data_IF_794730779766
#
_entry.id   IF_794730779766
#
_cell.length_a   1.000
_cell.length_b   1.000
_cell.length_c   1.000
_cell.angle_alpha   90.00
_cell.angle_beta   90.00
_cell.angle_gamma   90.00
#
_symmetry.space_group_name_H-M   'P 1'
#
loop_
_entity.id
_entity.type
_entity.pdbx_description
1 polymer ?
#
# COMPACT_ATOMS: atom_id res chain seq x y z
N UNK A 1 -49.71 28.46 35.59
CA UNK A 1 -48.74 27.45 36.22
C UNK A 1 -48.65 26.17 35.15
N UNK A 2 -47.32 26.54 34.55
CA UNK A 2 -46.64 24.94 33.72
C UNK A 2 -45.93 24.77 34.03
N UNK A 3 -46.47 23.39 34.40
CA UNK A 3 -45.19 22.87 35.51
C UNK A 3 -45.50 21.59 35.42
N UNK A 4 -45.50 20.93 33.80
CA UNK A 4 -45.69 19.38 33.93
C UNK A 4 -45.10 19.05 32.59
N UNK A 5 -43.89 20.06 30.98
CA UNK A 5 -43.98 19.78 30.15
C UNK A 5 -42.20 19.86 30.11
N UNK A 6 -41.37 20.14 31.09
CA UNK A 6 -39.69 20.20 31.40
C UNK A 6 -39.49 18.95 32.04
N UNK A 7 -39.84 17.94 31.65
CA UNK A 7 -39.09 16.85 32.17
C UNK A 7 -38.89 15.69 31.53
N UNK A 8 -39.33 15.50 30.12
CA UNK A 8 -39.34 14.79 28.95
C UNK A 8 -38.67 15.17 28.10
N UNK A 9 -37.23 15.89 27.97
CA UNK A 9 -36.73 16.13 26.89
C UNK A 9 -34.93 15.93 27.40
N UNK A 10 -34.49 15.48 28.58
CA UNK A 10 -33.30 14.78 28.80
C UNK A 10 -33.24 13.75 29.33
N UNK A 11 -31.90 13.05 28.16
CA UNK A 11 -31.92 11.76 28.68
C UNK A 11 -32.15 10.75 28.13
N UNK A 12 -32.57 10.32 26.87
CA UNK A 12 -32.01 9.58 26.30
C UNK A 12 -31.54 9.95 24.78
N UNK A 13 -30.37 10.47 25.36
CA UNK A 13 -29.31 9.79 23.63
C UNK A 13 -28.58 9.10 24.13
N UNK A 14 -29.48 7.81 22.99
CA UNK A 14 -29.03 6.68 23.61
C UNK A 14 -27.09 6.39 23.35
N UNK A 15 -26.62 5.81 24.43
CA UNK A 15 -24.90 5.80 23.95
C UNK A 15 -25.29 4.56 22.70
N UNK A 16 -24.93 5.81 21.33
CA UNK A 16 -24.19 4.85 20.63
C UNK A 16 -23.08 4.60 21.15
N UNK A 17 -23.03 3.00 21.05
CA UNK A 17 -21.94 2.16 21.74
C UNK A 17 -20.59 2.52 20.78
N UNK A 18 -19.69 3.41 21.20
CA UNK A 18 -18.81 3.82 20.65
C UNK A 18 -18.42 2.80 19.76
N UNK A 19 -18.25 2.88 18.16
CA UNK A 19 -18.16 1.76 17.42
C UNK A 19 -16.39 1.49 17.48
N UNK A 20 -16.08 -0.19 17.00
CA UNK A 20 -14.56 -0.15 17.04
C UNK A 20 -13.93 0.87 16.85
N UNK A 21 -12.87 1.21 17.57
CA UNK A 21 -11.90 1.68 17.32
C UNK A 21 -10.76 1.74 16.48
N UNK A 22 -10.78 0.19 16.15
CA UNK A 22 -10.08 -0.08 15.14
C UNK A 22 -10.44 0.39 13.74
N UNK A 23 -11.44 0.25 13.83
CA UNK A 23 -12.23 0.86 12.35
C UNK A 23 -11.60 2.18 12.22
N UNK A 24 -12.03 2.89 13.33
CA UNK A 24 -11.85 5.02 12.95
C UNK A 24 -10.16 4.96 12.77
N UNK A 25 -9.47 3.97 13.23
CA UNK A 25 -8.25 4.06 12.81
C UNK A 25 -7.47 3.98 11.29
N UNK A 26 -8.10 2.44 10.83
CA UNK A 26 -8.22 1.85 9.40
C UNK A 26 -8.65 3.22 8.40
N UNK A 27 -10.06 3.72 8.96
CA UNK A 27 -10.77 5.38 8.43
C UNK A 27 -9.46 6.10 8.16
N UNK A 28 -8.66 6.44 9.28
CA UNK A 28 -7.82 7.60 9.16
C UNK A 28 -6.80 7.33 8.16
N UNK A 29 -6.12 6.12 7.78
CA UNK A 29 -5.14 5.51 7.10
C UNK A 29 -6.33 6.10 5.31
N UNK A 30 -6.96 5.37 4.89
CA UNK A 30 -8.00 6.06 4.43
C UNK A 30 -8.47 7.52 3.92
N UNK A 31 -8.90 7.58 5.32
CA UNK A 31 -9.04 9.38 4.18
C UNK A 31 -7.64 9.70 4.02
N UNK A 32 -6.58 9.79 4.97
CA UNK A 32 -5.26 10.42 4.99
C UNK A 32 -4.54 9.96 2.71
N UNK A 33 -5.36 8.47 2.52
CA UNK A 33 -4.74 7.95 1.33
C UNK A 33 -5.34 8.74 -0.01
N UNK A 34 -6.80 7.66 0.34
CA UNK A 34 -6.97 7.83 -1.18
C UNK A 34 -8.64 9.05 -0.76
N UNK A 35 -8.47 9.64 0.10
CA UNK A 35 -8.93 11.74 0.22
C UNK A 35 -10.62 11.21 0.14
N UNK A 36 -11.39 9.85 0.57
CA UNK A 36 -13.05 10.30 -0.30
C UNK A 36 -13.76 11.04 0.70
N UNK A 37 -14.93 11.65 -0.01
CA UNK A 37 -15.88 12.60 0.50
C UNK A 37 -16.22 12.17 2.14
N UNK A 38 -16.48 13.19 2.76
CA UNK A 38 -16.94 12.84 3.94
C UNK A 38 -18.20 11.94 4.23
N UNK A 39 -17.77 10.71 4.81
CA UNK A 39 -18.70 10.15 5.53
C UNK A 39 -18.51 8.47 4.54
N UNK A 40 -17.98 8.34 3.68
CA UNK A 40 -17.98 7.57 2.53
C UNK A 40 -17.14 6.39 3.35
N UNK A 41 -15.65 6.33 4.02
CA UNK A 41 -15.96 5.03 5.03
C UNK A 41 -16.90 4.79 5.42
N UNK A 42 -16.97 5.58 6.44
CA UNK A 42 -18.15 5.09 7.38
C UNK A 42 -19.41 3.99 6.69
N UNK A 43 -19.88 4.95 5.77
CA UNK A 43 -20.91 4.30 5.32
C UNK A 43 -20.36 2.62 4.02
N UNK A 44 -19.15 2.67 4.16
CA UNK A 44 -18.36 1.72 2.92
C UNK A 44 -18.33 0.49 4.18
N UNK A 45 -17.67 0.81 5.46
CA UNK A 45 -17.46 -0.24 6.40
C UNK A 45 -18.73 -0.49 6.76
N UNK A 46 -20.03 0.04 6.96
CA UNK A 46 -20.97 -0.29 7.65
C UNK A 46 -21.73 -1.24 6.63
N UNK A 47 -21.30 -1.21 6.09
CA UNK A 47 -22.14 -2.80 4.54
C UNK A 47 -21.85 -3.69 4.77
N UNK A 48 -22.93 -4.81 4.89
CA UNK A 48 -22.77 -6.12 5.56
C UNK A 48 -21.25 -6.64 5.16
N UNK A 49 -21.41 -6.33 3.56
CA UNK A 49 -19.88 -7.37 3.41
C UNK A 49 -18.54 -6.70 3.73
N UNK A 50 -18.52 -5.10 3.74
CA UNK A 50 -17.54 -4.84 4.31
C UNK A 50 -17.04 -5.19 5.99
N UNK A 51 -18.28 -4.68 6.43
CA UNK A 51 -18.39 -5.61 7.66
C UNK A 51 -18.06 -6.55 8.60
N UNK A 52 -18.29 -7.68 7.19
CA UNK A 52 -18.04 -9.26 7.38
C UNK A 52 -16.19 -8.83 7.39
N UNK A 53 -15.99 -8.53 6.35
CA UNK A 53 -14.32 -8.83 5.65
C UNK A 53 -13.78 -7.75 7.04
N UNK A 54 -13.86 -6.81 7.33
CA UNK A 54 -13.62 -5.82 8.64
C UNK A 54 -12.86 -6.86 9.76
N UNK A 55 -14.08 -7.32 10.37
CA UNK A 55 -14.07 -8.07 11.33
C UNK A 55 -13.05 -9.33 11.08
N UNK A 56 -13.50 -10.14 10.23
CA UNK A 56 -12.66 -11.40 9.65
C UNK A 56 -11.21 -10.83 9.76
N UNK A 57 -10.70 -9.70 9.42
CA UNK A 57 -9.47 -9.17 9.30
C UNK A 57 -9.08 -8.74 10.55
N UNK A 58 -9.92 -8.18 11.60
CA UNK A 58 -9.39 -7.67 13.23
C UNK A 58 -9.57 -8.79 14.03
N UNK A 59 -10.49 -9.86 14.03
CA UNK A 59 -10.94 -10.58 14.95
C UNK A 59 -10.33 -11.99 14.86
N UNK A 60 -10.02 -12.25 13.73
CA UNK A 60 -9.61 -13.89 13.72
C UNK A 60 -8.03 -13.47 13.96
N UNK A 61 -7.61 -15.07 14.68
CA UNK A 61 -6.52 -15.56 14.72
C UNK A 61 -5.16 -16.25 13.22
N UNK A 62 -4.87 -15.27 12.86
CA UNK A 62 -4.00 -15.60 11.35
C UNK A 62 -2.88 -16.78 11.75
N UNK A 63 -3.19 -17.86 12.25
CA UNK A 63 -2.25 -19.25 12.71
C UNK A 63 -1.84 -19.73 11.63
N UNK A 64 -2.60 -19.38 10.63
CA UNK A 64 -2.28 -20.63 8.96
C UNK A 64 -2.15 -19.12 7.82
N UNK A 65 -1.14 -19.32 7.11
CA UNK A 65 -0.93 -18.77 5.91
C UNK A 65 -1.75 -19.05 4.23
N UNK A 66 -2.56 -18.47 3.89
CA UNK A 66 -1.73 -16.78 3.77
C UNK A 66 -2.55 -15.79 4.75
N UNK A 67 -1.32 -15.05 5.14
CA UNK A 67 -1.74 -14.29 6.03
C UNK A 67 -2.72 -12.75 5.36
N UNK A 68 -4.13 -12.54 6.40
CA UNK A 68 -5.27 -11.92 5.98
C UNK A 68 -4.67 -10.77 5.45
N UNK A 69 -5.03 -10.03 4.17
CA UNK A 69 -4.90 -8.52 3.70
C UNK A 69 -5.89 -8.21 2.87
N UNK A 70 -6.60 -6.87 3.46
CA UNK A 70 -7.71 -6.46 3.09
C UNK A 70 -7.27 -5.18 1.82
N UNK A 71 -8.01 -4.78 1.02
CA UNK A 71 -7.56 -3.88 0.17
C UNK A 71 -9.00 -2.80 0.34
N UNK A 72 -8.73 -1.38 0.00
CA UNK A 72 -9.57 -0.56 0.14
C UNK A 72 -8.95 0.74 -1.52
N UNK A 73 -10.15 0.05 -1.90
CA UNK A 73 -10.18 1.14 -3.54
C UNK A 73 -11.38 1.98 -3.47
N UNK A 74 -11.21 2.88 -4.61
CA UNK A 74 -12.16 4.38 -5.24
C UNK A 74 -12.34 3.46 -6.16
N UNK A 75 -13.88 3.10 -6.57
CA UNK A 75 -14.53 2.67 -7.71
C UNK A 75 -15.83 3.64 -7.65
N UNK A 76 -16.50 3.17 -9.01
CA UNK A 76 -17.83 4.05 -9.43
C UNK A 76 -18.72 3.94 -8.46
N UNK A 77 -18.96 3.73 -7.61
CA UNK A 77 -20.04 3.25 -6.13
C UNK A 77 -19.59 3.88 -5.10
N UNK A 78 -18.16 4.60 -5.17
CA UNK A 78 -17.52 4.84 -3.80
C UNK A 78 -16.50 3.53 -3.36
N UNK A 79 -16.38 3.98 -1.84
CA UNK A 79 -15.24 2.89 -1.92
C UNK A 79 -15.47 1.61 -1.55
N UNK A 80 -14.58 0.32 -1.95
CA UNK A 80 -15.04 -0.71 -2.09
C UNK A 80 -13.85 -1.63 -1.24
N UNK A 81 -14.43 -2.90 -0.46
CA UNK A 81 -13.39 -3.93 0.66
C UNK A 81 -13.52 -4.54 -0.11
N UNK A 82 -12.07 -5.61 -0.39
CA UNK A 82 -11.84 -6.45 -0.94
C UNK A 82 -11.40 -7.44 0.08
N UNK A 83 -10.96 -8.60 -0.10
CA UNK A 83 -10.14 -9.68 0.24
C UNK A 83 -8.83 -10.08 -0.33
N UNK A 84 -7.99 -9.47 0.03
CA UNK A 84 -6.99 -10.34 -1.49
C UNK A 84 -6.10 -8.66 -2.20
N UNK A 85 -5.51 -9.09 -2.98
CA UNK A 85 -5.07 -8.48 -4.24
C UNK A 85 -5.97 -9.55 -5.56
N UNK A 86 -7.00 -8.59 -5.80
CA UNK A 86 -8.02 -9.71 -7.03
C UNK A 86 -6.62 -10.28 -8.05
N UNK A 87 -6.28 -11.11 -8.26
CA UNK A 87 -5.64 -11.20 -9.43
C UNK A 87 -6.34 -12.17 -10.85
N UNK A 88 -7.90 -11.50 -10.95
CA UNK A 88 -9.39 -12.19 -11.65
C UNK A 88 -8.07 -12.47 -13.09
N UNK A 89 -8.53 -13.32 -14.01
CA UNK A 89 -8.05 -13.90 -15.07
C UNK A 89 -8.32 -12.95 -16.18
N UNK A 90 -8.64 -11.67 -15.98
CA UNK A 90 -8.89 -10.60 -17.03
C UNK A 90 -7.41 -9.50 -16.76
N UNK A 91 -6.75 -9.08 -18.31
CA UNK A 91 -5.45 -8.21 -17.58
C UNK A 91 -6.08 -6.44 -17.55
N UNK A 92 -6.17 -6.82 -16.18
CA UNK A 92 -6.94 -5.43 -16.12
C UNK A 92 -6.83 -4.57 -16.24
N UNK A 93 -8.21 -3.71 -16.34
CA UNK A 93 -8.27 -2.13 -16.34
C UNK A 93 -7.34 -1.40 -15.16
N UNK A 94 -6.87 -0.20 -15.89
CA UNK A 94 -6.18 0.71 -15.14
C UNK A 94 -6.99 0.62 -13.75
N UNK A 95 -5.92 0.45 -12.55
CA UNK A 95 -6.38 -0.25 -11.07
C UNK A 95 -6.87 1.39 -10.78
N UNK A 96 -7.78 1.45 -10.00
CA UNK A 96 -7.82 2.69 -8.89
C UNK A 96 -7.01 2.94 -7.89
N UNK A 97 -6.53 3.87 -7.61
CA UNK A 97 -5.67 3.97 -6.23
C UNK A 97 -6.43 3.72 -5.61
N UNK A 98 -5.22 2.15 -4.67
CA UNK A 98 -6.16 1.76 -3.70
C UNK A 98 -5.02 2.08 -2.17
N UNK A 99 -5.71 1.70 -0.69
CA UNK A 99 -4.48 1.03 0.11
C UNK A 99 -4.78 -0.59 0.27
N UNK A 100 -3.50 -0.94 1.06
CA UNK A 100 -3.93 -2.23 1.28
C UNK A 100 -3.57 -2.06 3.02
N UNK A 101 -4.01 -2.96 3.73
CA UNK A 101 -3.76 -3.71 5.50
C UNK A 101 -3.39 -5.15 5.35
N UNK A 102 -2.15 -5.15 5.35
CA UNK A 102 -1.85 -6.80 5.88
C UNK A 102 -1.79 -7.00 7.09
N UNK A 103 -1.94 -7.83 7.76
CA UNK A 103 -1.36 -8.47 9.19
C UNK A 103 0.06 -8.69 9.15
N UNK A 104 0.87 -8.62 9.85
CA UNK A 104 2.06 -9.00 10.15
C UNK A 104 2.23 -9.92 11.24
N UNK A 105 1.57 -10.42 12.41
CA UNK A 105 1.30 -10.84 13.68
C UNK A 105 0.15 -12.17 12.88
N UNK A 106 0.32 -13.24 13.41
CA UNK A 106 -0.54 -14.49 13.56
C UNK A 106 -2.07 -13.44 14.96
N UNK A 107 -1.52 -12.77 16.08
CA UNK A 107 -2.14 -12.51 16.78
C UNK A 107 -3.55 -11.44 16.63
N UNK A 108 -4.72 -11.56 16.64
CA UNK A 108 -5.52 -10.11 16.30
C UNK A 108 -5.04 -8.60 17.01
N UNK A 109 -4.87 -7.64 16.33
CA UNK A 109 -4.25 -6.17 16.73
C UNK A 109 -5.25 -6.09 18.00
N UNK A 110 -4.72 -5.01 18.64
CA UNK A 110 -5.08 -5.13 20.02
C UNK A 110 -6.37 -4.22 19.61
N UNK A 111 -7.17 -4.30 21.16
CA UNK A 111 -8.57 -3.62 20.81
C UNK A 111 -8.81 -2.35 20.26
N UNK A 112 -7.74 -1.44 20.84
CA UNK A 112 -7.27 -0.25 20.60
C UNK A 112 -6.04 0.15 19.62
N UNK A 113 -5.66 -0.68 18.91
CA UNK A 113 -4.29 -0.48 18.22
C UNK A 113 -3.74 -1.14 17.34
N UNK A 114 -3.62 -0.46 16.41
CA UNK A 114 -3.00 -1.31 14.92
C UNK A 114 -1.99 -1.31 14.39
N UNK A 115 -0.86 -0.73 15.66
CA UNK A 115 0.84 -0.58 15.40
C UNK A 115 1.42 -1.63 15.45
N UNK A 116 2.09 -2.14 14.91
CA UNK A 116 2.98 -3.37 15.05
C UNK A 116 2.44 -4.45 14.48
N UNK A 117 1.06 -4.83 14.73
CA UNK A 117 0.19 -5.50 13.97
C UNK A 117 -0.64 -5.70 12.59
N UNK A 118 -0.29 -4.29 12.08
CA UNK A 118 -1.05 -4.34 10.68
C UNK A 118 -0.16 -3.07 10.30
N UNK A 119 0.42 -3.49 8.72
CA UNK A 119 1.35 -2.59 7.88
C UNK A 119 -0.15 -2.61 7.01
N UNK A 120 0.41 -0.90 6.42
CA UNK A 120 -0.79 -0.16 5.82
C UNK A 120 0.39 0.32 4.73
N UNK A 121 -0.19 0.05 3.11
CA UNK A 121 0.61 0.53 2.28
C UNK A 121 -0.41 1.43 1.10
N UNK A 122 0.07 2.12 0.12
CA UNK A 122 -0.51 2.54 -0.74
C UNK A 122 -0.27 1.42 -2.16
N UNK A 123 -1.71 1.43 -2.99
CA UNK A 123 -1.55 0.72 -3.84
C UNK A 123 -1.57 1.78 -5.27
N UNK A 124 -0.68 1.69 -6.01
CA UNK A 124 -0.50 2.78 -7.34
C UNK A 124 -2.06 2.22 -8.35
N UNK A 125 -2.37 3.21 -8.99
CA UNK A 125 -3.38 3.18 -10.46
C UNK A 125 -2.37 2.17 -11.20
N UNK A 126 -1.22 2.29 -11.50
CA UNK A 126 -0.08 2.19 -12.58
C UNK A 126 0.93 1.70 -11.66
N UNK A 127 0.88 0.63 -11.14
CA UNK A 127 2.23 -0.42 -10.26
C UNK A 127 3.05 -0.35 -10.82
N UNK A 128 3.64 -1.08 -12.28
CA UNK A 128 4.42 -0.62 -12.62
C UNK A 128 5.13 0.17 -13.21
N UNK A 129 5.06 1.63 -13.28
CA UNK A 129 5.62 2.68 -13.42
C UNK A 129 5.60 3.14 -12.12
N UNK A 130 5.12 3.19 -10.70
CA UNK A 130 5.63 3.20 -9.84
C UNK A 130 6.69 2.63 -8.99
N UNK A 131 6.86 1.30 -9.62
CA UNK A 131 8.05 0.65 -9.50
C UNK A 131 9.59 0.76 -9.86
N UNK A 132 9.08 1.49 -10.66
CA UNK A 132 11.06 1.77 -11.17
C UNK A 132 11.70 2.86 -10.36
N UNK A 133 10.55 3.83 -10.11
CA UNK A 133 11.22 5.01 -8.96
C UNK A 133 11.60 4.38 -7.82
N UNK A 134 10.75 3.35 -7.10
CA UNK A 134 10.46 2.78 -5.88
C UNK A 134 12.10 1.98 -5.37
N UNK A 135 12.05 1.45 -7.00
CA UNK A 135 13.18 0.16 -6.52
C UNK A 135 14.63 1.26 -7.09
N UNK A 136 14.62 2.26 -7.72
CA UNK A 136 15.81 3.00 -8.27
C UNK A 136 16.43 3.92 -7.14
N UNK A 137 15.23 4.94 -6.41
CA UNK A 137 15.18 6.18 -5.34
C UNK A 137 15.22 5.75 -4.06
N UNK A 138 14.80 4.54 -3.76
CA UNK A 138 14.48 3.78 -2.35
C UNK A 138 15.22 2.84 -2.29
N UNK A 139 15.10 1.92 -2.69
CA UNK A 139 15.09 0.19 -2.57
C UNK A 139 16.62 -0.16 -2.94
N UNK A 140 17.22 0.17 -4.16
CA UNK A 140 18.70 -0.06 -4.53
C UNK A 140 19.67 0.90 -3.76
N UNK A 141 19.25 2.21 -3.58
CA UNK A 141 20.18 3.05 -2.67
C UNK A 141 20.31 2.07 -1.27
N UNK A 142 19.19 2.16 -0.42
CA UNK A 142 18.84 1.48 0.72
C UNK A 142 19.99 0.50 0.47
N UNK A 143 20.46 -1.28 -0.19
CA UNK A 143 20.75 -1.99 -0.43
C UNK A 143 22.54 -1.87 -0.87
N UNK A 144 22.53 -0.99 -1.35
CA UNK A 144 23.71 -0.53 -2.19
C UNK A 144 24.97 0.15 -1.07
N UNK A 145 24.02 1.02 -0.22
CA UNK A 145 25.21 1.74 0.61
C UNK A 145 25.66 1.12 1.78
N UNK A 146 26.83 1.00 2.07
CA UNK A 146 27.94 0.26 2.80
C UNK A 146 27.97 0.57 3.87
N UNK A 147 27.23 1.93 4.43
CA UNK A 147 27.25 2.03 5.70
C UNK A 147 25.78 1.22 6.36
N UNK A 148 24.91 0.73 5.47
CA UNK A 148 23.96 -0.08 5.79
C UNK A 148 24.73 -1.51 6.30
N UNK A 149 25.48 -1.85 6.03
CA UNK A 149 26.17 -3.25 6.22
C UNK A 149 27.24 -3.30 7.23
N UNK A 150 27.34 -2.55 8.35
CA UNK A 150 28.42 -2.89 9.23
C UNK A 150 28.93 -4.12 9.59
N UNK A 151 28.04 -4.74 9.81
CA UNK A 151 28.31 -6.02 10.54
C UNK A 151 28.04 -7.63 9.18
N UNK A 152 27.91 -6.66 8.57
CA UNK A 152 27.91 -8.04 7.34
C UNK A 152 29.08 -8.15 6.55
N UNK A 153 29.60 -9.48 5.65
CA UNK A 153 30.80 -10.26 5.45
C UNK A 153 30.59 -9.38 4.54
N UNK A 154 32.36 -9.33 3.97
CA UNK A 154 31.97 -8.43 2.80
C UNK A 154 31.98 -9.33 1.44
N UNK A 155 31.89 -10.34 1.15
CA UNK A 155 31.42 -11.03 0.10
C UNK A 155 29.81 -11.03 0.12
N UNK A 156 28.88 -10.80 1.04
CA UNK A 156 27.47 -10.66 1.12
C UNK A 156 27.23 -9.45 1.07
N UNK A 157 27.90 -8.16 1.27
CA UNK A 157 28.30 -6.62 0.57
C UNK A 157 28.36 -6.77 -1.02
N UNK A 158 29.23 -7.65 -1.69
CA UNK A 158 29.33 -7.74 -2.59
C UNK A 158 28.49 -7.78 -3.41
N UNK A 159 27.87 -9.24 -2.96
CA UNK A 159 26.61 -9.90 -3.85
C UNK A 159 25.52 -9.21 -3.84
N UNK A 160 25.00 -8.36 -3.07
CA UNK A 160 24.09 -7.77 -2.59
C UNK A 160 24.27 -6.51 -3.27
N UNK A 161 25.20 -6.06 -3.50
CA UNK A 161 25.42 -4.82 -4.61
C UNK A 161 25.69 -5.15 -6.04
N UNK A 162 25.74 -6.30 -6.43
CA UNK A 162 26.01 -6.89 -7.83
C UNK A 162 24.44 -7.04 -8.14
N UNK A 163 23.87 -7.72 -7.24
CA UNK A 163 21.98 -7.88 -7.61
C UNK A 163 21.40 -6.61 -7.54
N UNK A 164 21.65 -6.10 -6.65
CA UNK A 164 20.95 -4.08 -7.09
C UNK A 164 21.53 -3.71 -7.90
N UNK A 165 23.03 -3.74 -8.59
CA UNK A 165 23.12 -3.28 -9.94
C UNK A 165 22.25 -4.10 -11.06
N UNK A 166 22.15 -4.93 -11.33
CA UNK A 166 21.69 -5.84 -12.33
C UNK A 166 19.96 -5.92 -11.89
N UNK A 167 19.19 -5.62 -11.33
CA UNK A 167 17.54 -5.36 -11.07
C UNK A 167 17.51 -4.03 -11.56
N UNK A 168 18.47 -2.70 -11.48
CA UNK A 168 18.35 -1.86 -11.62
C UNK A 168 18.24 -1.57 -13.29
N UNK A 169 19.27 -2.34 -13.63
CA UNK A 169 19.56 -2.73 -15.46
C UNK A 169 18.34 -3.46 -15.80
N UNK A 170 17.92 -4.21 -15.52
CA UNK A 170 16.69 -5.01 -15.90
C UNK A 170 15.47 -4.15 -15.57
N UNK A 171 15.45 -3.67 -14.87
CA UNK A 171 14.28 -3.16 -14.91
C UNK A 171 14.07 -1.80 -16.08
N UNK A 172 15.07 -1.25 -15.96
CA UNK A 172 15.24 -0.17 -17.28
C UNK A 172 15.30 -0.49 -18.82
N UNK A 173 15.58 -2.20 -18.89
CA UNK A 173 14.93 -2.87 -19.98
C UNK A 173 13.73 -2.94 -20.16
N UNK A 174 12.89 -3.37 -18.89
CA UNK A 174 11.64 -3.97 -19.18
C UNK A 174 10.59 -2.51 -19.17
N UNK A 175 10.83 -1.75 -18.66
CA UNK A 175 10.35 -0.59 -18.59
C UNK A 175 10.83 0.63 -19.97
N UNK A 176 11.87 0.21 -20.44
CA UNK A 176 11.88 0.82 -21.78
C UNK A 176 11.10 -0.09 -23.22
N UNK A 177 11.02 -1.34 -23.00
CA UNK A 177 10.43 -2.45 -23.84
C UNK A 177 9.13 -1.89 -23.99
N UNK A 178 8.18 -1.68 -22.45
CA UNK A 178 6.25 -1.41 -22.13
C UNK A 178 6.72 -0.24 -23.06
N UNK A 179 7.43 0.84 -22.89
CA UNK A 179 7.20 1.90 -23.50
C UNK A 179 7.32 2.26 -25.21
N UNK A 180 7.41 0.45 -25.85
CA UNK A 180 8.05 -0.09 -27.08
C UNK A 180 9.12 0.24 -27.61
N UNK A 181 10.07 0.52 -26.85
CA UNK A 181 11.42 1.09 -26.99
C UNK A 181 12.43 -0.01 -26.70
N UNK A 182 13.05 -0.78 -27.24
CA UNK A 182 14.10 -1.47 -27.09
C UNK A 182 15.11 -1.40 -26.74
N UNK A 183 15.73 -1.03 -25.52
CA UNK A 183 17.56 -0.97 -24.86
C UNK A 183 17.68 -2.43 -24.46
N UNK A 184 19.65 -2.20 -24.94
CA UNK A 184 20.17 -3.65 -24.31
C UNK A 184 20.43 -2.61 -22.78
N UNK A 185 20.76 -4.61 -22.07
CA UNK A 185 20.87 -3.80 -20.71
C UNK A 185 22.46 -3.49 -20.70
N UNK A 186 22.65 -2.19 -19.73
CA UNK A 186 24.45 -1.93 -19.84
C UNK A 186 24.96 -3.00 -18.59
N UNK A 187 26.21 -3.49 -18.97
CA UNK A 187 27.44 -3.81 -18.34
C UNK A 187 27.85 -3.44 -16.73
N UNK A 188 27.48 -3.87 -16.20
CA UNK A 188 27.49 -3.51 -14.79
C UNK A 188 28.97 -2.63 -14.33
N UNK A 189 28.96 -1.41 -13.76
CA UNK A 189 29.85 -0.45 -13.47
C UNK A 189 30.28 0.70 -15.29
N UNK A 190 29.21 0.43 -16.08
CA UNK A 190 29.50 1.33 -16.92
C UNK A 190 28.31 3.10 -16.10
N UNK A 191 28.58 2.85 -15.11
CA UNK A 191 27.85 4.26 -15.02
C UNK A 191 28.50 5.37 -14.93
N UNK A 192 30.09 5.18 -15.38
CA UNK A 192 30.63 6.22 -15.23
C UNK A 192 31.13 6.75 -16.59
N UNK A 193 30.53 5.65 -17.34
CA UNK A 193 30.35 6.30 -19.20
C UNK A 193 29.44 7.43 -18.85
N UNK A 194 29.50 8.98 -18.94
CA UNK A 194 28.63 9.63 -19.23
C UNK A 194 28.39 10.09 -21.06
N UNK A 195 27.39 9.45 -21.47
CA UNK A 195 26.58 9.85 -22.40
C UNK A 195 26.97 10.41 -23.47
N UNK A 196 27.72 10.34 -24.22
CA UNK A 196 27.87 11.75 -25.36
C UNK A 196 26.75 11.64 -26.07
N UNK A 197 25.97 12.71 -25.41
CA UNK A 197 24.59 13.14 -26.75
C UNK A 197 24.72 13.13 -27.98
N UNK A 198 24.49 12.17 -29.02
CA UNK A 198 25.08 12.10 -30.42
C UNK A 198 23.95 13.09 -30.90
N UNK A 199 23.68 14.31 -30.70
CA UNK A 199 23.06 15.39 -31.38
C UNK A 199 23.62 16.90 -32.01
N UNK A 200 24.55 16.45 -32.89
CA UNK A 200 25.53 17.11 -33.61
C UNK A 200 25.07 16.84 -34.99
N UNK A 201 24.09 17.06 -35.62
CA UNK A 201 23.64 17.67 -37.00
C UNK A 201 24.07 19.20 -37.19
N UNK A 202 25.41 19.92 -37.84
CA UNK A 202 26.03 21.28 -38.63
C UNK A 202 24.77 20.74 -40.13
N UNK A 203 24.23 22.12 -39.80
CA UNK A 203 23.81 22.29 -41.68
C UNK A 203 24.66 22.72 -42.15
#
# INVERSE_FOLDING_TARGET
MPGAKEQAALAESGDEEPGDPRLRLLGTFVARSLRPAAGTWERCAGTAEAGRLLQAFLDHNAASDPRPLLVVQSGPGGLVVTPGLDAGPEPSRARAKGLFFLRTKSEPPGNHSLRGTVLCGDLPAVPLEHLAPLLSEVIIPVLANEKNHLEWPHMVCQDIRHHAHTLKSDLLVIFEHMKGRTLLPLPVGSEKLEFVDGHSEPV
#
